data_IF_895375340766
#
_entry.id   IF_895375340766
#
_cell.length_a   1.000
_cell.length_b   1.000
_cell.length_c   1.000
_cell.angle_alpha   90.00
_cell.angle_beta   90.00
_cell.angle_gamma   90.00
#
_symmetry.space_group_name_H-M   'P 1'
#
loop_
_entity.id
_entity.type
_entity.pdbx_description
1 polymer ?
#
# COMPACT_ATOMS: atom_id res chain seq x y z
N UNK A 1 -3.75 -18.09 -5.99
CA UNK A 1 -2.35 -17.55 -5.71
C UNK A 1 -2.81 -16.42 -6.15
N UNK A 2 -2.16 -15.11 -6.05
CA UNK A 2 -2.53 -14.34 -6.52
C UNK A 2 -1.28 -13.55 -7.24
N UNK A 3 -1.55 -13.12 -8.46
CA UNK A 3 -0.29 -12.89 -9.49
C UNK A 3 -0.27 -11.17 -10.32
N UNK A 4 0.29 -10.75 -9.78
CA UNK A 4 0.66 -9.47 -10.35
C UNK A 4 1.15 -9.03 -11.44
N UNK A 5 0.93 -8.25 -12.56
CA UNK A 5 1.15 -8.09 -13.47
C UNK A 5 1.89 -6.54 -13.88
N UNK A 6 2.89 -6.35 -14.44
CA UNK A 6 2.90 -4.56 -14.93
C UNK A 6 2.83 -4.83 -16.14
N UNK A 7 1.87 -4.42 -17.25
CA UNK A 7 1.98 -4.33 -18.60
C UNK A 7 3.54 -3.03 -19.04
N UNK A 8 4.16 -3.71 -20.40
CA UNK A 8 5.08 -3.56 -20.64
C UNK A 8 4.64 -2.01 -21.45
N UNK A 9 3.50 -2.18 -22.28
CA UNK A 9 3.05 -0.89 -22.55
C UNK A 9 2.62 0.35 -21.93
N UNK A 10 2.25 0.00 -20.72
CA UNK A 10 2.15 0.91 -20.16
C UNK A 10 3.15 1.77 -19.42
N UNK A 11 4.66 1.87 -19.38
CA UNK A 11 5.87 1.95 -19.94
C UNK A 11 5.95 3.15 -20.66
N UNK A 12 6.41 4.66 -19.98
CA UNK A 12 6.62 5.59 -20.87
C UNK A 12 7.48 4.87 -22.08
N UNK A 13 7.41 5.58 -23.05
CA UNK A 13 8.10 5.64 -24.45
C UNK A 13 9.47 5.60 -24.61
N UNK A 14 10.21 5.00 -25.26
CA UNK A 14 11.74 5.33 -25.27
C UNK A 14 12.53 3.98 -23.77
N UNK A 15 11.99 4.08 -22.84
CA UNK A 15 12.32 2.80 -22.00
C UNK A 15 12.65 1.40 -22.53
N UNK A 16 14.12 1.00 -22.15
CA UNK A 16 14.49 -0.47 -22.70
C UNK A 16 14.00 -1.47 -21.84
N UNK A 17 13.38 -2.47 -22.15
CA UNK A 17 12.43 -3.13 -20.88
C UNK A 17 13.82 -4.60 -20.94
N UNK A 18 14.58 -4.03 -21.13
CA UNK A 18 15.50 -5.06 -20.59
C UNK A 18 16.79 -4.95 -19.50
N UNK A 19 16.73 -3.29 -19.40
CA UNK A 19 17.54 -2.62 -18.21
C UNK A 19 16.59 -2.18 -16.87
N UNK A 20 15.63 -2.65 -17.15
CA UNK A 20 14.82 -2.37 -15.71
C UNK A 20 14.98 -3.47 -15.10
N UNK A 21 14.60 -3.40 -13.47
CA UNK A 21 14.74 -3.87 -12.41
C UNK A 21 13.14 -3.83 -11.91
N UNK A 22 13.09 -4.88 -11.32
CA UNK A 22 11.34 -5.36 -10.68
C UNK A 22 12.05 -5.08 -8.69
N UNK A 23 11.24 -3.88 -8.43
CA UNK A 23 11.33 -3.68 -6.80
C UNK A 23 10.20 -4.46 -6.30
N UNK A 24 10.18 -5.14 -5.32
CA UNK A 24 9.25 -5.52 -4.49
C UNK A 24 9.68 -5.41 -2.79
N UNK A 25 8.73 -4.70 -2.38
CA UNK A 25 8.46 -4.16 -0.83
C UNK A 25 7.10 -4.18 0.01
N UNK A 26 7.46 -5.40 0.92
CA UNK A 26 6.39 -5.36 1.81
C UNK A 26 6.17 -4.98 2.96
N UNK A 27 5.12 -4.33 3.19
CA UNK A 27 5.54 -3.59 4.61
C UNK A 27 3.94 -4.46 5.42
N UNK A 28 3.85 -4.05 6.86
CA UNK A 28 3.17 -4.37 7.74
C UNK A 28 1.98 -3.34 8.29
N UNK A 29 1.15 -3.10 8.69
CA UNK A 29 0.12 -2.24 9.05
C UNK A 29 -0.97 -2.95 9.61
N UNK A 30 -1.00 -2.37 10.94
CA UNK A 30 -2.20 -2.80 11.77
C UNK A 30 -3.38 -2.85 12.06
N UNK A 31 -3.65 -2.04 10.62
CA UNK A 31 -5.13 -2.20 10.51
C UNK A 31 -4.92 -2.17 9.00
N UNK A 32 -6.11 -3.09 8.55
CA UNK A 32 -6.34 -3.21 7.23
C UNK A 32 -6.85 -2.09 6.35
N UNK A 33 -6.86 -1.68 5.41
CA UNK A 33 -6.93 -0.56 4.60
C UNK A 33 -8.52 -0.90 4.44
N UNK A 34 -9.21 -1.85 4.39
CA UNK A 34 -10.64 -1.58 5.23
C UNK A 34 -11.59 -1.52 6.51
N UNK A 35 -10.59 -1.49 7.68
CA UNK A 35 -10.83 -1.18 8.55
C UNK A 35 -12.11 -0.56 9.11
N UNK A 36 -11.70 0.95 8.96
CA UNK A 36 -12.41 2.09 9.20
C UNK A 36 -13.60 2.10 8.95
N UNK A 37 -14.02 2.03 7.26
CA UNK A 37 -14.70 1.39 6.69
C UNK A 37 -15.91 0.52 7.50
N UNK A 38 -15.45 -0.82 7.87
CA UNK A 38 -15.97 -1.88 8.29
C UNK A 38 -16.68 -0.88 10.10
N UNK A 39 -15.47 -0.52 10.44
CA UNK A 39 -15.77 0.19 11.92
C UNK A 39 -17.32 1.00 11.73
N UNK A 40 -17.48 1.90 10.67
CA UNK A 40 -18.43 2.96 10.04
C UNK A 40 -19.57 2.38 9.87
N UNK A 41 -19.65 1.44 9.07
CA UNK A 41 -20.60 0.56 8.42
C UNK A 41 -21.58 -0.13 9.58
N UNK A 42 -20.80 -0.84 10.32
CA UNK A 42 -21.14 -2.30 11.08
C UNK A 42 -22.37 -1.47 12.41
N UNK A 43 -21.57 -0.25 12.95
CA UNK A 43 -22.48 0.18 14.06
C UNK A 43 -22.19 1.78 14.39
N UNK A 44 -22.64 2.29 13.45
CA UNK A 44 -22.75 3.70 12.99
C UNK A 44 -23.06 4.61 14.21
N UNK A 45 -24.21 4.07 15.03
CA UNK A 45 -24.56 5.12 15.75
C UNK A 45 -24.08 4.70 17.36
N UNK A 46 -23.25 3.58 17.86
CA UNK A 46 -22.68 3.41 19.26
C UNK A 46 -21.71 4.44 19.48
N UNK A 47 -21.61 4.78 20.25
CA UNK A 47 -20.81 5.73 20.95
C UNK A 47 -19.03 5.36 20.76
N UNK A 48 -18.60 4.64 20.72
CA UNK A 48 -17.65 3.80 20.16
C UNK A 48 -17.29 4.36 18.82
N UNK A 49 -17.89 4.30 18.04
CA UNK A 49 -17.58 4.06 16.37
C UNK A 49 -17.85 5.76 16.39
N UNK A 50 -18.57 6.64 17.11
CA UNK A 50 -18.41 8.02 16.86
C UNK A 50 -17.08 8.60 17.24
N UNK A 51 -16.64 8.14 18.24
CA UNK A 51 -15.60 8.67 19.11
C UNK A 51 -14.62 8.21 18.10
N UNK A 52 -14.42 7.05 17.65
CA UNK A 52 -13.74 6.58 16.89
C UNK A 52 -13.16 7.71 15.32
N UNK A 53 -14.76 7.94 14.84
CA UNK A 53 -14.72 9.02 14.20
C UNK A 53 -13.93 10.07 13.82
N UNK A 54 -14.77 10.63 15.17
CA UNK A 54 -14.01 11.77 15.40
C UNK A 54 -12.83 12.27 15.84
N UNK A 55 -11.95 11.37 16.22
CA UNK A 55 -10.25 10.91 16.08
C UNK A 55 -9.53 10.82 14.69
N UNK A 56 -10.13 10.11 14.13
CA UNK A 56 -9.40 9.42 12.14
C UNK A 56 -9.64 10.88 11.97
N UNK A 57 -11.08 11.53 12.22
CA UNK A 57 -10.83 12.77 11.32
C UNK A 57 -11.11 14.21 11.68
N UNK A 58 -9.99 13.90 12.16
CA UNK A 58 -8.95 15.02 13.13
C UNK A 58 -7.85 14.68 13.49
N UNK A 59 -7.14 13.69 13.29
CA UNK A 59 -6.02 12.98 13.41
C UNK A 59 -5.07 13.62 12.06
N UNK A 60 -4.02 14.52 12.08
CA UNK A 60 -3.17 14.95 11.50
C UNK A 60 -1.69 14.11 11.62
N UNK A 61 -1.18 13.56 10.83
CA UNK A 61 0.12 13.02 10.98
C UNK A 61 1.15 13.76 10.76
N UNK A 62 1.31 14.93 9.56
CA UNK A 62 1.62 15.69 9.11
C UNK A 62 2.97 16.52 10.37
N UNK A 63 4.59 15.95 9.46
CA UNK A 63 5.64 16.01 10.31
C UNK A 63 6.01 15.62 11.83
N UNK A 64 4.83 14.41 12.15
CA UNK A 64 5.28 13.68 12.98
C UNK A 64 5.98 12.15 13.19
N UNK A 65 6.22 11.78 14.10
CA UNK A 65 7.00 10.32 14.24
C UNK A 65 5.85 8.99 13.31
N UNK A 66 4.72 9.40 13.14
CA UNK A 66 3.68 8.30 12.71
C UNK A 66 3.38 8.59 11.43
N UNK A 67 3.50 9.73 10.67
CA UNK A 67 3.23 9.97 9.04
C UNK A 67 4.04 9.16 8.77
N UNK A 68 3.30 8.45 7.55
CA UNK A 68 3.10 7.46 6.84
C UNK A 68 3.49 5.77 7.12
N UNK A 69 3.34 5.76 9.00
CA UNK A 69 3.84 4.68 9.54
C UNK A 69 3.38 3.23 9.19
N UNK A 70 4.63 2.60 8.73
CA UNK A 70 4.25 1.17 7.97
C UNK A 70 5.30 0.38 8.79
N UNK A 71 5.13 -0.71 8.81
CA UNK A 71 6.54 -1.74 9.38
C UNK A 71 7.18 -2.30 8.08
N UNK A 72 8.49 -2.05 7.45
CA UNK A 72 9.38 -2.63 6.87
C UNK A 72 9.60 -4.28 7.03
N UNK A 73 8.31 -5.22 6.45
CA UNK A 73 9.14 -6.61 6.35
C UNK A 73 10.00 -7.19 5.70
N UNK A 74 10.27 -6.88 4.12
CA UNK A 74 11.01 -7.76 3.33
C UNK A 74 11.06 -6.41 2.25
N UNK A 75 11.95 -6.14 1.58
CA UNK A 75 12.46 -5.78 0.54
C UNK A 75 13.29 -6.99 -0.76
N UNK A 76 12.64 -7.13 -1.71
CA UNK A 76 13.69 -7.50 -2.91
C UNK A 76 13.53 -6.64 -4.40
N UNK A 77 14.69 -7.48 -5.36
CA UNK A 77 14.80 -6.99 -6.32
C UNK A 77 15.09 -7.80 -7.12
N UNK A 78 15.04 -8.07 -8.36
CA UNK A 78 15.37 -8.31 -9.32
C UNK A 78 15.53 -7.59 -10.93
N UNK A 79 16.56 -7.85 -11.50
CA UNK A 79 16.85 -7.39 -12.49
C UNK A 79 16.29 -7.78 -13.63
N UNK A 80 15.62 -7.12 -14.35
CA UNK A 80 15.11 -7.95 -16.03
C UNK A 80 15.84 -8.76 -16.46
N UNK A 81 16.19 -10.29 -16.20
CA UNK A 81 16.28 -10.65 -17.64
C UNK A 81 15.51 -11.23 -18.71
N UNK A 82 15.47 -10.59 -19.85
CA UNK A 82 14.83 -11.03 -21.00
C UNK A 82 14.70 -12.13 -21.13
N UNK A 83 14.27 -13.48 -20.85
CA UNK A 83 14.51 -15.26 -21.25
C UNK A 83 14.06 -15.18 -22.64
N UNK A 84 15.05 -14.53 -23.44
CA UNK A 84 14.63 -15.32 -25.26
C UNK A 84 14.05 -16.76 -25.31
N UNK A 85 12.91 -16.67 -25.46
CA UNK A 85 12.28 -17.35 -26.13
C UNK A 85 12.23 -17.46 -27.79
#
# INVERSE_FOLDING_TARGET
MVRYQVPLSELPRGIDPSKLTVKATLYYQSIPPYYLIQRFEGAPNAPGTQRLFYLTSRLNPDGTPIEDWKLLIASSQWPSQLRSR
#
